data_IF_221386174358
#
_entry.id   IF_221386174358
#
_cell.length_a   1.000
_cell.length_b   1.000
_cell.length_c   1.000
_cell.angle_alpha   90.00
_cell.angle_beta   90.00
_cell.angle_gamma   90.00
#
_symmetry.space_group_name_H-M   'P 1'
#
loop_
_entity.id
_entity.type
_entity.pdbx_description
1 polymer ?
#
# COMPACT_ATOMS: atom_id res chain seq x y z
N UNK A 1 6.30 -37.97 -63.33
CA UNK A 1 5.99 -36.57 -63.18
C UNK A 1 7.45 -36.70 -61.94
N UNK A 2 8.72 -35.85 -62.55
CA UNK A 2 9.52 -35.41 -61.81
C UNK A 2 9.46 -34.53 -60.35
N UNK A 3 10.43 -34.76 -59.04
CA UNK A 3 10.21 -33.47 -57.98
C UNK A 3 11.10 -32.76 -58.27
N UNK A 4 10.87 -31.25 -58.27
CA UNK A 4 11.70 -30.31 -58.28
C UNK A 4 12.54 -30.30 -56.82
N UNK A 5 13.69 -30.00 -57.34
CA UNK A 5 14.63 -29.58 -55.88
C UNK A 5 15.02 -27.82 -55.45
N UNK A 6 14.66 -28.16 -54.53
CA UNK A 6 14.76 -26.70 -53.77
C UNK A 6 16.17 -26.07 -53.60
N UNK A 7 16.79 -24.80 -54.18
CA UNK A 7 18.18 -24.54 -53.61
C UNK A 7 18.41 -23.96 -52.55
N UNK A 8 18.86 -24.35 -51.89
CA UNK A 8 19.26 -23.33 -50.47
C UNK A 8 20.61 -22.04 -50.79
N UNK A 9 20.12 -21.18 -50.89
CA UNK A 9 20.59 -19.66 -50.55
C UNK A 9 21.54 -19.38 -49.64
N UNK A 10 22.73 -19.77 -49.28
CA UNK A 10 23.31 -19.04 -48.52
C UNK A 10 23.41 -17.60 -47.79
N UNK A 11 22.99 -16.89 -47.27
CA UNK A 11 23.49 -15.21 -47.13
C UNK A 11 24.29 -15.15 -45.99
N UNK A 12 25.59 -14.61 -46.76
CA UNK A 12 26.84 -14.71 -45.75
C UNK A 12 26.77 -12.78 -45.00
N UNK A 13 27.07 -12.76 -44.02
CA UNK A 13 26.47 -11.60 -43.32
C UNK A 13 28.17 -11.53 -43.22
N UNK A 14 28.33 -9.99 -43.79
CA UNK A 14 29.80 -9.08 -43.84
C UNK A 14 29.42 -8.33 -42.64
N UNK A 15 30.28 -8.70 -41.33
CA UNK A 15 31.06 -7.74 -40.51
C UNK A 15 31.42 -6.40 -40.65
N UNK A 16 30.87 -5.57 -40.44
CA UNK A 16 31.85 -3.76 -40.94
C UNK A 16 32.13 -3.60 -39.47
N UNK A 17 33.68 -3.70 -39.27
CA UNK A 17 34.29 -3.06 -38.26
C UNK A 17 34.27 -1.84 -38.41
N UNK A 18 34.19 -0.87 -37.26
CA UNK A 18 33.78 0.50 -36.96
C UNK A 18 34.98 0.73 -36.14
N UNK A 19 36.17 0.80 -35.58
CA UNK A 19 37.12 1.79 -34.73
C UNK A 19 36.65 3.24 -34.56
N UNK A 20 36.10 3.18 -33.24
CA UNK A 20 36.11 4.56 -33.00
C UNK A 20 37.27 5.40 -31.54
N UNK A 21 38.00 6.31 -32.48
CA UNK A 21 38.92 6.42 -31.61
C UNK A 21 38.61 7.12 -30.19
N UNK A 22 39.28 6.70 -29.17
CA UNK A 22 39.05 7.46 -27.57
C UNK A 22 39.83 8.37 -28.05
N UNK A 23 39.39 9.65 -27.67
CA UNK A 23 39.99 11.09 -27.42
C UNK A 23 40.23 11.03 -25.95
N UNK A 24 41.46 11.54 -25.72
CA UNK A 24 41.67 11.42 -23.68
C UNK A 24 42.03 12.63 -23.68
N UNK A 25 41.22 13.32 -23.21
CA UNK A 25 40.86 14.60 -22.69
C UNK A 25 41.76 14.92 -20.92
N UNK A 26 43.19 15.32 -21.23
CA UNK A 26 43.76 15.55 -19.95
C UNK A 26 43.34 16.77 -19.46
N UNK A 27 42.50 16.85 -18.15
CA UNK A 27 42.61 18.11 -17.79
C UNK A 27 43.44 18.56 -16.88
N UNK A 28 45.11 19.71 -16.40
CA UNK A 28 45.23 20.31 -15.82
C UNK A 28 44.57 21.00 -14.63
N UNK A 29 44.60 20.47 -13.85
CA UNK A 29 44.20 21.42 -12.61
C UNK A 29 45.38 22.25 -11.75
N UNK A 30 45.23 23.78 -12.05
CA UNK A 30 46.19 24.46 -11.50
C UNK A 30 45.35 24.48 -10.15
N UNK A 31 46.59 24.07 -8.79
CA UNK A 31 46.41 24.59 -7.85
C UNK A 31 46.99 26.16 -7.75
N UNK A 32 45.79 26.92 -7.03
CA UNK A 32 46.58 28.49 -6.54
C UNK A 32 46.48 28.27 -4.83
N UNK A 33 47.04 28.18 -3.90
CA UNK A 33 47.67 28.22 -2.55
C UNK A 33 47.28 29.44 -2.46
N UNK A 34 46.23 29.70 -1.41
CA UNK A 34 45.90 31.19 -0.94
C UNK A 34 46.24 31.06 0.75
N UNK A 35 47.14 31.26 1.47
CA UNK A 35 47.02 31.41 2.58
C UNK A 35 46.19 32.55 3.24
N UNK A 36 45.19 32.46 4.21
CA UNK A 36 43.90 33.26 4.28
C UNK A 36 43.98 32.84 6.17
N UNK A 37 44.94 33.53 7.31
CA UNK A 37 44.22 33.60 8.56
C UNK A 37 43.22 33.99 8.74
N UNK A 38 42.36 32.70 9.61
CA UNK A 38 41.35 33.35 10.52
C UNK A 38 41.62 33.84 11.71
N UNK A 39 41.05 35.17 12.47
CA UNK A 39 41.46 34.59 13.87
C UNK A 39 40.19 34.39 15.07
N UNK A 40 40.86 33.68 15.46
CA UNK A 40 40.52 32.93 16.31
C UNK A 40 40.02 33.79 18.21
N UNK A 41 38.37 33.67 18.00
CA UNK A 41 37.51 34.24 18.52
C UNK A 41 37.49 33.46 19.96
N UNK A 42 37.91 33.87 21.20
CA UNK A 42 38.11 33.15 22.46
C UNK A 42 37.02 33.71 23.55
N UNK A 43 36.38 32.58 23.42
CA UNK A 43 35.17 33.04 24.26
C UNK A 43 34.92 32.58 25.72
N UNK A 44 35.22 33.45 26.89
CA UNK A 44 35.29 33.07 28.41
C UNK A 44 34.10 32.54 28.92
N UNK A 45 33.80 31.84 29.18
CA UNK A 45 32.93 31.58 29.98
C UNK A 45 32.37 32.14 30.96
N UNK A 46 30.93 32.50 31.19
CA UNK A 46 30.24 33.24 32.00
C UNK A 46 29.99 32.04 32.61
N UNK A 47 30.15 32.11 33.91
CA UNK A 47 29.59 31.93 35.38
C UNK A 47 27.57 31.65 35.57
N UNK A 48 27.02 31.17 35.45
CA UNK A 48 25.36 31.56 35.54
C UNK A 48 25.75 30.91 37.06
N UNK A 49 25.42 31.89 37.81
CA UNK A 49 24.98 31.51 39.54
C UNK A 49 23.52 31.77 39.43
N UNK A 50 23.32 30.33 39.72
CA UNK A 50 21.82 29.65 39.79
C UNK A 50 21.40 30.44 41.47
N UNK A 51 20.24 30.97 41.81
CA UNK A 51 19.84 31.37 42.87
C UNK A 51 19.17 29.85 43.96
N UNK A 52 19.27 29.55 44.65
CA UNK A 52 18.78 28.83 45.78
C UNK A 52 17.45 28.77 46.24
N UNK A 53 16.70 27.82 45.93
CA UNK A 53 15.22 27.54 46.16
C UNK A 53 15.18 27.36 47.79
N UNK A 54 14.57 27.53 48.35
CA UNK A 54 14.16 27.38 50.02
C UNK A 54 13.11 26.22 50.08
N UNK A 55 13.81 25.58 50.83
CA UNK A 55 13.33 24.52 51.58
C UNK A 55 11.70 24.30 52.08
N UNK A 56 10.91 23.54 52.00
CA UNK A 56 9.84 23.80 52.43
C UNK A 56 9.59 23.17 54.15
N UNK A 57 9.51 23.50 55.44
CA UNK A 57 9.04 23.39 56.66
C UNK A 57 8.37 22.37 56.14
N UNK A 58 8.00 21.18 57.16
CA UNK A 58 7.47 20.25 57.68
C UNK A 58 6.54 21.23 58.24
N UNK A 59 4.95 20.87 58.49
CA UNK A 59 4.31 21.14 59.23
C UNK A 59 3.98 19.75 60.15
N UNK A 60 3.99 19.60 61.43
CA UNK A 60 3.49 18.72 62.19
C UNK A 60 2.14 18.29 62.53
N UNK A 61 1.04 17.85 61.75
CA UNK A 61 -0.17 17.57 62.43
C UNK A 61 -0.06 16.60 63.35
N UNK A 62 -1.31 16.65 64.16
CA UNK A 62 -1.46 15.95 65.45
C UNK A 62 -2.43 14.48 64.35
N UNK A 63 -1.72 13.40 65.21
CA UNK A 63 -2.83 12.09 65.11
C UNK A 63 -3.82 11.63 65.97
N UNK A 64 -4.76 11.77 65.54
CA UNK A 64 -6.33 11.31 65.98
C UNK A 64 -6.53 10.12 65.38
N UNK A 65 -6.55 9.11 65.64
CA UNK A 65 -7.12 7.73 65.16
C UNK A 65 -8.75 7.77 65.41
N UNK A 66 -9.18 7.56 64.48
CA UNK A 66 -11.03 7.28 64.19
C UNK A 66 -10.64 5.27 64.50
N UNK A 67 -11.80 4.86 65.51
CA UNK A 67 -11.61 3.65 65.52
C UNK A 67 -12.29 2.75 64.19
N UNK A 68 -12.17 1.61 63.38
CA UNK A 68 -12.67 0.77 62.31
C UNK A 68 -13.57 0.38 63.15
N UNK A 69 -15.03 1.32 61.42
CA UNK A 69 -15.80 0.64 61.17
C UNK A 69 -15.46 -1.02 60.14
N UNK A 70 -15.99 -2.15 60.57
CA UNK A 70 -16.02 -3.35 59.87
C UNK A 70 -16.81 -3.01 58.43
N UNK A 71 -15.62 -2.55 57.37
CA UNK A 71 -16.15 -2.60 56.00
C UNK A 71 -16.22 -4.41 55.47
N UNK A 72 -17.51 -4.68 55.10
CA UNK A 72 -17.75 -5.51 54.17
C UNK A 72 -17.02 -5.63 53.68
N UNK A 73 -16.03 -6.59 52.71
CA UNK A 73 -15.50 -6.88 51.76
C UNK A 73 -16.43 -6.57 50.32
N UNK A 74 -16.16 -6.19 49.30
CA UNK A 74 -16.95 -6.14 48.12
C UNK A 74 -16.79 -7.53 47.59
N UNK A 75 -17.90 -8.33 47.18
CA UNK A 75 -17.47 -9.48 46.16
C UNK A 75 -17.15 -8.93 45.16
N UNK A 76 -16.12 -9.81 44.48
CA UNK A 76 -15.20 -9.52 43.14
C UNK A 76 -16.65 -9.74 42.05
N UNK A 77 -16.75 -9.03 41.57
CA UNK A 77 -17.66 -9.05 39.82
C UNK A 77 -17.33 -10.62 39.60
N UNK A 78 -18.15 -11.06 38.83
CA UNK A 78 -18.02 -12.29 38.11
C UNK A 78 -17.12 -11.87 37.34
N UNK A 79 -16.56 -12.85 37.15
CA UNK A 79 -15.11 -13.03 35.73
C UNK A 79 -16.03 -13.32 34.72
N UNK A 80 -16.11 -12.40 33.75
CA UNK A 80 -16.62 -13.07 32.36
C UNK A 80 -15.41 -13.77 32.04
N UNK A 81 -16.50 -15.05 31.73
CA UNK A 81 -15.18 -16.30 30.63
C UNK A 81 -15.06 -15.90 29.74
N UNK A 82 -13.43 -15.81 29.66
CA UNK A 82 -13.13 -15.29 27.79
C UNK A 82 -14.16 -16.06 26.81
N UNK A 83 -15.03 -15.17 26.51
CA UNK A 83 -15.50 -15.24 24.77
C UNK A 83 -14.50 -15.84 24.04
N UNK A 84 -14.74 -16.78 23.86
CA UNK A 84 -13.76 -17.71 22.94
C UNK A 84 -13.92 -17.15 21.23
N UNK A 85 -12.61 -16.30 21.17
CA UNK A 85 -12.95 -15.56 20.27
C UNK A 85 -13.30 -16.30 18.54
N UNK A 86 -14.29 -16.16 17.62
CA UNK A 86 -14.12 -16.74 16.75
C UNK A 86 -12.99 -17.26 15.87
N UNK A 87 -13.12 -19.02 16.11
CA UNK A 87 -12.12 -19.46 14.98
C UNK A 87 -12.10 -19.35 13.78
N UNK A 88 -11.42 -19.52 12.59
CA UNK A 88 -11.21 -19.85 11.24
C UNK A 88 -11.61 -20.53 10.95
N UNK A 89 -12.84 -20.43 9.77
CA UNK A 89 -13.72 -21.67 9.68
C UNK A 89 -12.96 -22.60 8.76
N UNK A 90 -12.88 -24.11 8.90
CA UNK A 90 -12.11 -25.22 7.98
C UNK A 90 -12.41 -24.84 6.48
N UNK A 91 -11.01 -24.46 6.23
CA UNK A 91 -10.87 -24.28 4.82
C UNK A 91 -11.25 -25.53 3.47
N UNK A 92 -11.61 -26.98 4.04
CA UNK A 92 -11.43 -27.93 3.30
C UNK A 92 -12.79 -28.02 2.07
N UNK A 93 -13.49 -27.25 2.63
CA UNK A 93 -15.03 -27.10 2.19
C UNK A 93 -15.19 -25.74 1.27
N UNK A 94 -14.15 -25.59 1.05
CA UNK A 94 -14.06 -24.02 -0.06
C UNK A 94 -12.83 -24.37 -1.14
N UNK A 95 -12.81 -23.12 -2.24
CA UNK A 95 -11.85 -23.38 -3.20
C UNK A 95 -12.00 -22.19 -3.79
N UNK A 96 -10.53 -21.49 -4.27
CA UNK A 96 -10.91 -20.76 -5.03
C UNK A 96 -11.22 -21.15 -7.04
N UNK A 97 -12.49 -21.11 -7.26
CA UNK A 97 -12.88 -21.19 -8.39
C UNK A 97 -12.66 -20.32 -9.89
N UNK A 98 -12.31 -20.41 -10.99
CA UNK A 98 -12.29 -19.72 -11.89
C UNK A 98 -13.57 -19.30 -12.12
N UNK A 99 -13.48 -17.88 -12.23
CA UNK A 99 -14.69 -17.13 -12.66
C UNK A 99 -14.69 -16.62 -14.35
N UNK A 100 -13.20 -16.06 -14.88
CA UNK A 100 -13.01 -15.89 -16.30
C UNK A 100 -11.44 -15.97 -16.05
N UNK A 101 -10.97 -15.99 -17.58
CA UNK A 101 -9.52 -15.88 -17.96
C UNK A 101 -9.47 -14.94 -19.52
N UNK A 102 -8.42 -14.74 -20.01
CA UNK A 102 -8.03 -14.10 -21.12
C UNK A 102 -7.67 -12.83 -20.60
N UNK A 103 -7.34 -12.22 -19.91
CA UNK A 103 -7.22 -11.12 -19.21
C UNK A 103 -5.42 -11.01 -19.11
N UNK A 104 -4.81 -10.04 -19.39
CA UNK A 104 -3.58 -9.69 -19.96
C UNK A 104 -2.58 -9.03 -18.25
N UNK A 105 -2.56 -9.82 -17.61
CA UNK A 105 -1.52 -9.12 -16.15
C UNK A 105 -2.49 -8.28 -15.31
N UNK A 106 -3.15 -9.10 -14.86
CA UNK A 106 -4.32 -8.44 -13.91
C UNK A 106 -3.71 -7.74 -12.82
N UNK A 107 -3.26 -6.71 -12.43
CA UNK A 107 -2.88 -6.28 -10.91
C UNK A 107 -4.05 -5.51 -10.08
N UNK A 108 -5.50 -5.33 -10.64
CA UNK A 108 -6.42 -4.69 -9.64
C UNK A 108 -7.69 -5.23 -9.64
N UNK A 109 -8.37 -5.38 -8.91
CA UNK A 109 -9.75 -5.91 -8.70
C UNK A 109 -10.73 -4.89 -8.18
N UNK A 110 -11.79 -3.92 -8.87
CA UNK A 110 -12.41 -3.08 -8.24
C UNK A 110 -14.00 -3.04 -8.40
N UNK A 111 -14.91 -2.87 -7.81
CA UNK A 111 -16.18 -2.11 -8.09
C UNK A 111 -16.70 -1.08 -8.15
N UNK A 112 -17.61 -0.21 -8.45
CA UNK A 112 -17.84 0.82 -9.07
C UNK A 112 -18.92 1.38 -7.22
N UNK A 113 -19.79 0.46 -7.00
CA UNK A 113 -20.70 0.71 -6.01
C UNK A 113 -21.86 1.40 -5.84
N UNK A 114 -22.02 1.50 -7.36
CA UNK A 114 -22.91 1.70 -8.30
C UNK A 114 -24.32 1.19 -8.69
N UNK A 115 -24.45 0.14 -8.44
CA UNK A 115 -25.96 -1.15 -8.03
C UNK A 115 -25.29 -1.90 -9.24
N UNK A 116 -24.31 -1.59 -10.17
CA UNK A 116 -24.66 -2.13 -11.28
C UNK A 116 -23.86 -3.66 -11.26
N UNK A 117 -23.10 -4.40 -10.58
CA UNK A 117 -22.70 -5.74 -10.14
C UNK A 117 -21.66 -5.78 -10.81
N UNK A 118 -21.05 -5.02 -11.51
CA UNK A 118 -19.79 -4.68 -12.21
C UNK A 118 -18.36 -4.90 -11.39
N UNK A 119 -17.10 -5.81 -11.88
CA UNK A 119 -16.16 -5.50 -11.26
C UNK A 119 -15.04 -5.12 -12.65
N UNK A 120 -14.19 -4.09 -12.38
CA UNK A 120 -13.21 -4.03 -13.12
C UNK A 120 -12.23 -3.95 -12.76
N UNK A 121 -11.23 -4.62 -13.92
CA UNK A 121 -10.14 -5.48 -13.60
C UNK A 121 -9.06 -4.46 -14.15
N UNK A 122 -7.91 -4.11 -13.75
CA UNK A 122 -6.69 -3.76 -14.18
C UNK A 122 -5.81 -4.95 -15.17
N UNK A 123 -5.83 -4.43 -15.91
CA UNK A 123 -4.66 -4.80 -16.55
C UNK A 123 -3.55 -4.06 -16.93
N UNK A 124 -2.31 -4.15 -15.99
CA UNK A 124 -1.31 -3.40 -16.03
C UNK A 124 -0.58 -2.62 -17.12
N UNK A 125 -0.19 -3.24 -18.49
CA UNK A 125 -0.47 -2.15 -19.47
C UNK A 125 -1.26 -1.12 -19.82
N UNK A 126 -2.08 -0.81 -19.03
CA UNK A 126 -3.20 0.48 -19.21
C UNK A 126 -4.26 0.06 -19.40
N UNK A 127 -4.97 -1.15 -19.38
CA UNK A 127 -6.70 -1.19 -19.65
C UNK A 127 -7.15 -1.24 -18.20
N UNK A 128 -8.36 -0.92 -18.41
CA UNK A 128 -9.60 -1.44 -17.46
C UNK A 128 -10.44 -2.24 -18.54
N UNK A 129 -10.97 -3.59 -17.62
CA UNK A 129 -11.65 -4.67 -18.42
C UNK A 129 -12.46 -4.75 -17.24
N UNK A 130 -14.15 -4.40 -17.74
CA UNK A 130 -15.18 -5.14 -17.02
C UNK A 130 -15.40 -6.51 -16.85
N UNK A 131 -15.89 -7.07 -15.89
CA UNK A 131 -16.11 -8.20 -15.74
C UNK A 131 -17.67 -7.94 -15.69
N UNK A 132 -18.57 -8.94 -15.84
CA UNK A 132 -20.04 -8.86 -15.54
C UNK A 132 -20.22 -10.21 -15.66
N UNK A 133 -21.77 -10.57 -15.26
CA UNK A 133 -22.43 -11.82 -15.21
C UNK A 133 -21.43 -13.23 -15.52
N UNK A 134 -19.90 -13.33 -14.48
CA UNK A 134 -18.72 -13.96 -15.26
C UNK A 134 -18.59 -13.91 -16.56
N UNK A 135 -18.36 -13.07 -17.48
CA UNK A 135 -17.87 -12.48 -18.40
C UNK A 135 -17.37 -11.27 -18.66
N UNK A 136 -15.90 -11.13 -19.77
CA UNK A 136 -15.33 -10.06 -19.81
C UNK A 136 -16.01 -9.32 -20.86
N UNK A 137 -16.71 -8.55 -20.75
CA UNK A 137 -17.05 -7.40 -21.94
C UNK A 137 -15.96 -6.93 -22.96
N UNK A 138 -16.57 -6.98 -24.16
CA UNK A 138 -15.30 -7.19 -24.93
C UNK A 138 -14.35 -6.05 -25.55
N UNK A 139 -15.23 -4.93 -25.00
CA UNK A 139 -13.90 -3.48 -25.17
C UNK A 139 -13.92 -2.85 -23.88
N UNK A 140 -12.52 -2.60 -23.31
CA UNK A 140 -12.36 -2.23 -22.37
C UNK A 140 -13.20 -0.73 -21.54
N UNK A 141 -13.03 -1.10 -20.69
CA UNK A 141 -13.45 0.29 -20.29
C UNK A 141 -12.61 2.06 -19.89
N UNK A 142 -11.42 1.84 -20.03
CA UNK A 142 -10.34 2.64 -20.32
C UNK A 142 -9.52 2.02 -21.18
N UNK A 143 -8.82 2.65 -21.81
CA UNK A 143 -7.27 1.96 -22.63
C UNK A 143 -6.63 3.42 -22.83
N UNK A 144 -5.50 3.77 -22.28
CA UNK A 144 -4.28 4.84 -21.92
C UNK A 144 -3.17 3.73 -22.33
N UNK A 145 -2.83 2.78 -23.18
CA UNK A 145 -1.86 2.05 -23.17
C UNK A 145 -0.89 3.02 -23.75
N UNK A 146 -1.17 3.99 -24.55
CA UNK A 146 0.10 4.97 -24.94
C UNK A 146 0.87 5.37 -23.74
N UNK A 147 0.22 5.94 -22.65
CA UNK A 147 0.47 6.79 -21.87
C UNK A 147 1.14 5.80 -20.85
N UNK A 148 1.00 4.58 -20.82
CA UNK A 148 1.34 3.74 -19.51
C UNK A 148 2.85 3.08 -19.89
N UNK A 149 4.11 3.10 -19.29
CA UNK A 149 5.05 2.50 -18.84
C UNK A 149 4.70 1.32 -18.09
N UNK A 150 5.07 0.14 -18.80
CA UNK A 150 4.90 -0.86 -17.90
C UNK A 150 5.72 -1.98 -18.62
N UNK A 151 6.87 -1.68 -18.56
CA UNK A 151 8.46 -2.76 -19.29
C UNK A 151 9.04 -3.30 -17.75
N UNK A 152 8.68 -2.85 -16.67
CA UNK A 152 9.43 -3.34 -15.48
C UNK A 152 7.97 -3.41 -14.46
N UNK A 153 8.35 -4.65 -13.32
CA UNK A 153 7.58 -5.70 -12.96
C UNK A 153 6.55 -4.73 -12.29
N UNK A 154 7.29 -3.94 -11.50
CA UNK A 154 6.26 -2.89 -10.75
C UNK A 154 5.53 -1.82 -11.14
N UNK A 155 5.66 -1.28 -12.90
CA UNK A 155 5.56 -0.40 -13.73
C UNK A 155 4.46 -0.45 -14.41
N UNK A 156 3.30 0.44 -14.32
CA UNK A 156 2.12 0.14 -15.14
C UNK A 156 0.93 1.02 -14.57
N UNK A 157 -0.45 1.04 -15.02
CA UNK A 157 -1.62 1.16 -14.44
C UNK A 157 -1.75 -0.19 -13.54
N UNK A 158 -1.65 0.51 -12.32
CA UNK A 158 -1.56 -0.16 -11.34
C UNK A 158 -2.60 -0.31 -10.02
N UNK A 159 -3.58 1.26 -10.00
CA UNK A 159 -4.50 1.15 -8.78
C UNK A 159 -5.92 1.98 -9.52
N UNK A 160 -6.88 1.54 -9.00
CA UNK A 160 -8.29 1.34 -9.29
C UNK A 160 -8.95 2.43 -8.12
N UNK A 161 -9.72 3.35 -8.25
CA UNK A 161 -10.66 3.79 -7.07
C UNK A 161 -11.96 4.87 -7.65
N UNK A 162 -12.62 4.26 -7.80
CA UNK A 162 -14.16 5.23 -7.94
C UNK A 162 -14.60 6.23 -6.52
N UNK A 163 -14.95 7.41 -7.01
CA UNK A 163 -15.30 8.30 -6.80
C UNK A 163 -17.02 7.10 -5.30
N UNK A 164 -16.91 8.01 -4.28
CA UNK A 164 -18.02 7.27 -3.39
C UNK A 164 -19.88 7.75 -3.81
N UNK A 165 -19.69 8.80 -4.58
CA UNK A 165 -20.65 9.20 -5.55
C UNK A 165 -20.75 8.77 -7.10
N UNK A 166 -20.18 7.71 -7.50
CA UNK A 166 -20.08 7.73 -8.58
C UNK A 166 -21.01 7.50 -9.50
N UNK A 167 -21.79 6.37 -8.78
CA UNK A 167 -23.17 6.44 -9.77
C UNK A 167 -24.09 8.22 -10.14
N UNK A 168 -23.46 9.21 -9.94
CA UNK A 168 -24.22 10.61 -9.77
C UNK A 168 -22.93 11.30 -10.96
N UNK A 169 -21.84 11.31 -10.03
CA UNK A 169 -20.25 11.84 -10.69
C UNK A 169 -19.80 10.78 -11.51
N UNK A 170 -20.15 9.95 -12.11
CA UNK A 170 -19.41 9.57 -13.02
C UNK A 170 -17.40 9.49 -12.78
N UNK A 171 -16.95 9.87 -11.80
CA UNK A 171 -15.98 9.94 -11.07
C UNK A 171 -14.90 8.99 -10.86
N UNK A 172 -13.92 8.85 -11.41
CA UNK A 172 -12.73 7.88 -10.93
C UNK A 172 -11.64 8.24 -11.30
N UNK A 173 -10.90 7.62 -9.95
CA UNK A 173 -9.49 7.98 -10.28
C UNK A 173 -8.28 6.92 -10.79
N UNK A 174 -7.63 6.74 -11.09
CA UNK A 174 -6.26 5.80 -11.26
C UNK A 174 -4.90 6.62 -11.13
N UNK A 175 -3.48 5.55 -10.49
CA UNK A 175 -2.82 5.39 -10.20
C UNK A 175 -1.51 4.81 -11.94
N UNK A 176 -0.90 5.37 -12.16
CA UNK A 176 0.02 4.51 -13.18
C UNK A 176 1.13 5.09 -13.25
N UNK A 177 2.21 4.65 -13.87
CA UNK A 177 3.31 5.35 -14.15
C UNK A 177 3.40 5.54 -16.20
N UNK A 178 3.95 7.07 -16.38
CA UNK A 178 3.77 6.93 -17.15
C UNK A 178 5.25 7.30 -18.03
N UNK A 179 5.57 7.37 -19.34
CA UNK A 179 6.32 6.93 -20.23
C UNK A 179 7.38 8.00 -19.88
N UNK A 180 7.51 8.46 -18.91
CA UNK A 180 8.44 8.97 -18.43
C UNK A 180 9.07 8.61 -16.78
N UNK A 181 8.62 7.76 -16.25
CA UNK A 181 8.57 7.11 -15.58
C UNK A 181 8.39 7.54 -14.01
N UNK A 182 7.27 8.57 -14.40
CA UNK A 182 6.80 9.46 -13.22
C UNK A 182 5.06 9.00 -12.58
N UNK A 183 4.95 8.83 -11.22
CA UNK A 183 3.76 8.35 -10.99
C UNK A 183 2.70 9.35 -11.43
N UNK A 184 1.57 9.33 -11.59
CA UNK A 184 0.41 10.05 -12.58
C UNK A 184 -0.87 9.42 -11.49
N UNK A 185 -1.35 10.35 -10.62
CA UNK A 185 -2.25 10.30 -9.90
C UNK A 185 -4.21 11.08 -10.81
N UNK A 186 -4.28 10.00 -11.87
CA UNK A 186 -5.79 11.06 -12.59
C UNK A 186 -6.80 10.71 -12.14
N UNK A 187 -7.43 11.57 -12.34
CA UNK A 187 -8.85 11.66 -12.41
C UNK A 187 -9.91 11.49 -13.71
N UNK A 188 -10.49 10.54 -14.13
CA UNK A 188 -11.30 10.72 -15.07
C UNK A 188 -12.94 10.57 -15.26
N UNK A 189 -13.50 10.94 -16.11
CA UNK A 189 -14.64 10.45 -16.15
C UNK A 189 -15.65 9.28 -17.05
N UNK A 190 -16.70 8.77 -16.24
CA UNK A 190 -17.44 7.71 -17.52
C UNK A 190 -18.12 8.44 -18.22
N UNK A 191 -18.18 7.81 -19.53
CA UNK A 191 -18.80 8.06 -20.80
C UNK A 191 -19.86 8.91 -20.80
N UNK A 192 -20.69 9.82 -20.96
CA UNK A 192 -22.30 10.51 -20.95
C UNK A 192 -22.99 9.60 -22.25
N UNK A 193 -22.26 8.71 -22.96
CA UNK A 193 -23.23 7.54 -23.79
C UNK A 193 -23.28 6.89 -23.03
N UNK A 194 -22.18 5.81 -22.62
CA UNK A 194 -21.78 4.46 -22.83
C UNK A 194 -21.67 4.17 -20.76
N UNK A 195 -22.02 3.80 -20.17
CA UNK A 195 -21.81 4.03 -18.75
C UNK A 195 -20.24 2.63 -18.56
N UNK A 196 -20.62 1.74 -19.70
CA UNK A 196 -19.20 0.40 -19.93
C UNK A 196 -18.27 1.21 -20.76
N UNK A 197 -17.60 2.62 -20.71
CA UNK A 197 -16.58 3.69 -21.35
C UNK A 197 -16.31 4.42 -20.68
N UNK A 198 -15.07 4.47 -20.07
CA UNK A 198 -14.55 6.19 -20.09
C UNK A 198 -14.55 7.12 -20.67
N UNK A 199 -14.61 8.10 -20.62
CA UNK A 199 -14.07 9.85 -21.35
C UNK A 199 -12.16 9.41 -21.10
N UNK A 200 -11.46 8.93 -22.15
CA UNK A 200 -9.99 9.48 -22.20
C UNK A 200 -9.70 10.89 -22.42
N UNK A 201 -10.77 11.70 -23.43
CA UNK A 201 -10.08 12.93 -23.15
C UNK A 201 -10.74 13.68 -21.72
N UNK A 202 -11.52 12.99 -20.75
CA UNK A 202 -11.46 13.86 -19.55
C UNK A 202 -10.64 13.56 -18.32
N UNK A 203 -9.65 13.12 -19.24
CA UNK A 203 -8.44 12.99 -18.11
C UNK A 203 -7.96 14.26 -17.42
N UNK A 204 -7.41 14.09 -16.13
CA UNK A 204 -6.87 15.72 -15.61
C UNK A 204 -5.74 15.06 -14.23
N UNK A 205 -4.90 15.43 -14.20
CA UNK A 205 -3.67 15.01 -13.42
C UNK A 205 -4.10 16.08 -12.26
N UNK A 206 -4.01 15.09 -11.27
CA UNK A 206 -4.32 15.53 -10.37
C UNK A 206 -2.95 15.26 -9.34
N UNK A 207 -1.79 14.85 -9.04
CA UNK A 207 -0.78 14.82 -8.48
C UNK A 207 0.25 13.64 -9.41
N UNK A 208 1.48 13.97 -9.58
CA UNK A 208 2.97 13.56 -10.22
C UNK A 208 3.47 13.80 -8.91
N UNK A 209 4.29 12.37 -8.92
CA UNK A 209 5.48 11.99 -7.75
C UNK A 209 6.79 11.09 -9.06
N UNK A 210 8.14 11.80 -8.63
CA UNK A 210 9.15 11.16 -9.35
C UNK A 210 9.41 9.44 -9.02
N UNK A 211 9.54 9.12 -9.62
CA UNK A 211 10.20 7.93 -9.09
C UNK A 211 11.75 7.97 -9.43
N UNK A 212 12.64 7.69 -8.33
CA UNK A 212 13.97 6.99 -8.71
C UNK A 212 14.40 6.12 -8.84
N UNK A 213 13.74 5.49 -9.12
CA UNK A 213 13.80 3.38 -9.51
C UNK A 213 12.47 3.29 -10.42
N UNK A 214 12.77 1.67 -11.00
CA UNK A 214 11.38 1.36 -11.38
C UNK A 214 10.75 0.07 -10.92
N UNK A 215 11.22 0.20 -9.14
CA UNK A 215 10.18 -0.79 -8.46
C UNK A 215 10.16 0.35 -7.11
N UNK A 216 9.62 -0.90 -6.33
CA UNK A 216 8.77 -0.15 -5.11
C UNK A 216 7.96 0.89 -5.71
N UNK A 217 6.85 1.01 -6.82
CA UNK A 217 6.13 2.18 -6.94
C UNK A 217 5.08 1.95 -6.19
N UNK A 218 4.23 1.44 -5.18
CA UNK A 218 2.99 1.17 -4.38
C UNK A 218 1.90 0.49 -5.64
N UNK A 219 1.34 2.17 -5.89
CA UNK A 219 0.12 2.18 -6.49
C UNK A 219 -1.32 1.91 -6.16
N UNK A 220 -1.70 1.62 -4.54
CA UNK A 220 -2.99 1.47 -4.68
C UNK A 220 -3.93 2.58 -4.29
N UNK A 221 -4.90 2.45 -4.54
CA UNK A 221 -5.98 3.41 -4.19
C UNK A 221 -7.53 3.36 -3.88
N UNK A 222 -7.77 4.13 -2.88
CA UNK A 222 -9.12 3.50 -2.06
C UNK A 222 -9.31 5.17 -1.71
N UNK A 223 -10.54 5.01 -1.50
CA UNK A 223 -11.66 5.99 -0.51
C UNK A 223 -11.63 5.37 0.70
N UNK A 224 -11.12 6.29 1.55
CA UNK A 224 -11.65 5.77 3.03
C UNK A 224 -12.89 6.56 3.38
N UNK A 225 -13.49 5.92 4.55
CA UNK A 225 -14.78 6.26 5.23
C UNK A 225 -14.90 7.32 5.46
N UNK A 226 -13.73 8.43 5.85
CA UNK A 226 -14.06 9.76 5.48
C UNK A 226 -14.37 10.62 4.46
N UNK A 227 -14.10 9.68 3.42
CA UNK A 227 -14.71 10.46 2.01
C UNK A 227 -13.27 10.89 1.23
N UNK A 228 -12.29 10.68 1.74
CA UNK A 228 -11.18 11.07 1.25
C UNK A 228 -10.12 10.33 0.63
N UNK A 229 -9.48 10.77 -0.33
CA UNK A 229 -8.90 10.03 -1.19
C UNK A 229 -7.22 9.54 -0.90
N UNK A 230 -6.89 8.34 -0.59
CA UNK A 230 -6.05 7.77 0.21
C UNK A 230 -4.86 6.59 -0.98
N UNK A 231 -3.61 7.19 -0.65
CA UNK A 231 -2.72 6.93 -2.08
C UNK A 231 -1.43 6.48 -1.00
N UNK A 232 -1.19 5.03 -1.73
CA UNK A 232 -0.11 3.86 -0.95
C UNK A 232 1.09 4.47 -2.29
N UNK A 233 1.93 4.79 -1.74
CA UNK A 233 3.60 5.37 -2.28
C UNK A 233 4.36 4.37 -1.89
N UNK A 234 5.60 3.31 -2.26
CA UNK A 234 6.79 3.13 -2.03
C UNK A 234 7.97 3.96 -1.91
N UNK A 235 9.05 3.45 -1.10
CA UNK A 235 10.32 3.75 -1.17
C UNK A 235 10.65 4.74 -2.30
N UNK A 236 10.15 4.09 -3.83
CA UNK A 236 11.01 4.70 -4.80
C UNK A 236 12.20 3.82 -5.32
N UNK A 237 11.89 2.80 -4.44
CA UNK A 237 12.73 1.29 -5.20
C UNK A 237 14.71 1.32 -4.89
N UNK A 238 15.28 0.06 -5.64
CA UNK A 238 16.20 -0.21 -4.80
C UNK A 238 16.61 -0.89 -3.48
N UNK A 239 17.49 -1.59 -3.01
CA UNK A 239 17.54 -2.19 -1.82
C UNK A 239 17.90 -0.90 -0.51
N UNK A 240 17.44 -1.08 0.26
CA UNK A 240 17.75 -0.66 1.70
C UNK A 240 16.64 0.93 1.82
N UNK A 241 15.95 1.18 0.95
CA UNK A 241 15.61 2.57 1.06
C UNK A 241 17.11 3.93 0.78
N UNK A 242 17.67 3.43 -0.15
CA UNK A 242 19.73 4.17 -0.36
C UNK A 242 19.17 5.49 -0.20
N UNK A 243 17.94 6.13 -0.28
CA UNK A 243 17.66 8.04 -0.63
C UNK A 243 16.82 8.23 0.69
N UNK A 244 16.73 6.91 2.15
CA UNK A 244 16.20 7.38 3.10
C UNK A 244 14.77 7.86 3.19
N UNK A 245 14.00 7.78 2.06
CA UNK A 245 12.89 8.50 1.71
C UNK A 245 11.51 7.87 3.28
N UNK A 246 11.60 6.70 3.81
CA UNK A 246 10.74 5.95 4.69
C UNK A 246 10.92 7.13 5.97
N UNK A 247 12.07 7.45 6.54
CA UNK A 247 11.75 8.34 7.27
C UNK A 247 11.72 10.15 7.07
N UNK A 248 12.14 10.43 5.73
CA UNK A 248 11.85 11.91 5.26
C UNK A 248 10.29 12.24 4.96
N UNK A 249 9.79 12.95 5.81
CA UNK A 249 8.91 14.00 5.42
C UNK A 249 8.42 14.68 4.73
N UNK A 250 9.85 15.27 4.12
CA UNK A 250 9.85 16.32 2.96
C UNK A 250 9.67 15.51 1.23
N UNK A 251 9.21 14.47 1.17
CA UNK A 251 8.81 13.27 -0.05
C UNK A 251 7.41 13.00 0.52
N UNK A 252 6.94 12.48 -1.00
CA UNK A 252 5.93 11.53 -1.08
C UNK A 252 6.16 10.23 -0.83
N UNK A 253 7.74 9.67 -1.48
CA UNK A 253 7.84 8.26 -1.62
C UNK A 253 7.60 7.87 0.06
N UNK A 254 7.32 6.58 0.03
CA UNK A 254 7.27 6.09 1.42
C UNK A 254 6.13 6.28 2.14
N UNK A 255 4.90 6.44 1.72
CA UNK A 255 3.90 7.07 2.28
C UNK A 255 2.23 6.56 1.64
N UNK A 256 1.28 6.66 3.14
CA UNK A 256 -0.03 6.82 2.84
C UNK A 256 -0.34 8.26 2.83
N UNK A 257 -0.57 8.99 1.83
CA UNK A 257 -1.18 10.09 1.36
C UNK A 257 -2.76 9.67 1.43
N UNK A 258 -3.16 11.24 2.01
CA UNK A 258 -4.24 11.74 2.08
C UNK A 258 -5.00 13.04 1.66
N UNK A 259 -5.92 12.83 0.62
CA UNK A 259 -6.45 14.27 -0.38
C UNK A 259 -7.68 14.18 -0.19
N UNK A 260 -8.42 15.47 -0.35
CA UNK A 260 -9.86 15.71 -0.25
C UNK A 260 -9.84 16.19 -2.07
N UNK A 261 -10.54 15.33 -3.03
CA UNK A 261 -10.59 15.55 -4.22
C UNK A 261 -12.16 16.16 -4.86
N UNK A 262 -12.70 16.63 -3.71
CA UNK A 262 -13.96 17.33 -3.69
C UNK A 262 -14.05 18.47 -3.71
N UNK A 263 -12.69 19.27 -2.76
CA UNK A 263 -12.18 20.60 -2.94
C UNK A 263 -11.08 21.42 -3.61
N UNK A 264 -11.17 22.40 -4.01
CA UNK A 264 -9.71 22.98 -4.76
C UNK A 264 -10.10 22.86 -6.09
N UNK A 265 -8.89 23.50 -6.54
CA UNK A 265 -8.77 23.07 -8.31
C UNK A 265 -8.67 21.67 -8.51
N UNK A 266 -7.69 20.87 -8.04
CA UNK A 266 -6.96 19.69 -8.01
C UNK A 266 -7.35 18.63 -7.06
N UNK A 267 -6.89 19.05 -5.72
CA UNK A 267 -7.58 18.85 -4.26
C UNK A 267 -7.26 19.72 -3.50
N UNK A 268 -7.82 19.25 -2.14
CA UNK A 268 -7.52 20.07 -1.02
C UNK A 268 -7.03 19.65 0.22
N UNK A 269 -6.24 19.89 1.17
CA UNK A 269 -5.55 18.85 1.95
C UNK A 269 -6.47 18.65 3.26
N UNK A 270 -6.86 17.48 3.38
CA UNK A 270 -7.66 17.53 4.69
C UNK A 270 -7.20 18.62 6.09
N UNK A 271 -8.10 19.21 7.11
CA UNK A 271 -7.64 19.57 8.19
C UNK A 271 -6.87 19.07 9.34
N UNK A 272 -6.91 18.18 9.24
CA UNK A 272 -6.77 16.97 10.85
C UNK A 272 -5.64 16.18 9.78
N UNK A 273 -5.36 16.02 8.30
CA UNK A 273 -3.66 15.37 8.02
C UNK A 273 -2.62 16.31 9.01
N UNK A 274 -1.58 15.29 9.50
CA UNK A 274 -0.88 15.61 10.47
C UNK A 274 0.63 16.64 9.96
N UNK A 275 0.81 17.13 8.91
CA UNK A 275 1.71 17.82 8.27
C UNK A 275 0.51 19.01 7.22
N UNK A 276 -0.27 18.91 7.84
CA UNK A 276 -1.60 20.07 7.10
C UNK A 276 -0.52 21.74 7.14
N UNK A 277 -0.15 21.75 8.22
CA UNK A 277 0.17 23.05 8.86
C UNK A 277 1.88 23.34 8.60
N UNK A 278 2.58 22.17 9.08
CA UNK A 278 4.12 22.07 8.88
C UNK A 278 4.58 20.80 9.39
N UNK A 279 5.88 21.11 9.51
CA UNK A 279 6.74 19.44 9.93
C UNK A 279 7.14 18.48 8.82
N UNK A 280 5.83 18.54 7.39
CA UNK A 280 6.39 17.48 6.45
C UNK A 280 5.32 18.28 5.23
N UNK A 281 5.59 17.35 4.09
CA UNK A 281 4.61 17.90 2.97
C UNK A 281 2.99 17.60 3.64
N UNK A 282 2.35 18.15 3.20
CA UNK A 282 0.99 18.37 3.71
C UNK A 282 -0.47 17.05 3.51
N UNK A 283 0.01 16.57 2.26
CA UNK A 283 -0.65 15.29 2.08
C UNK A 283 0.05 13.88 2.66
N UNK A 284 0.64 13.83 3.61
CA UNK A 284 1.15 12.74 4.23
C UNK A 284 0.47 12.45 5.59
N UNK A 285 -0.43 11.29 5.41
CA UNK A 285 -1.41 10.67 6.32
C UNK A 285 -0.68 9.75 7.25
N UNK A 286 0.05 9.06 6.89
CA UNK A 286 1.23 8.06 7.83
C UNK A 286 2.21 7.84 6.61
N UNK A 287 3.78 7.18 7.15
CA UNK A 287 4.77 7.23 6.91
C UNK A 287 5.81 5.74 7.02
N UNK A 288 6.96 5.37 6.34
CA UNK A 288 7.77 4.85 7.43
C UNK A 288 7.08 3.29 6.38
N UNK A 289 6.72 3.42 5.51
CA UNK A 289 6.64 2.26 4.15
C UNK A 289 7.34 1.67 3.06
N UNK A 290 7.08 0.58 3.06
CA UNK A 290 8.34 0.35 2.04
C UNK A 290 7.93 0.03 0.71
N UNK A 291 6.79 -0.50 0.48
CA UNK A 291 6.54 -0.89 -0.50
C UNK A 291 4.46 -1.20 -0.43
N UNK A 292 3.51 -0.62 0.24
CA UNK A 292 2.50 -0.71 0.59
C UNK A 292 2.02 -1.35 -0.95
N UNK A 293 2.13 -2.19 -1.46
CA UNK A 293 1.41 -2.61 -2.80
C UNK A 293 0.12 -2.84 -2.88
N UNK A 294 -0.93 -3.04 -1.73
CA UNK A 294 -2.50 -3.24 -1.84
C UNK A 294 -2.48 -2.62 -0.32
N UNK A 295 -3.72 -1.77 -0.29
CA UNK A 295 -4.24 -1.44 1.38
C UNK A 295 -5.43 -1.63 1.08
N UNK A 296 -6.65 -2.00 2.00
CA UNK A 296 -8.43 -1.90 1.65
C UNK A 296 -8.98 -1.58 3.38
N UNK A 297 -9.80 -0.93 3.10
CA UNK A 297 -10.64 -0.64 3.91
C UNK A 297 -12.02 -1.25 4.30
N UNK A 298 -11.73 -1.96 5.29
CA UNK A 298 -12.93 -2.81 5.78
C UNK A 298 -14.46 -2.18 5.85
N UNK A 299 -15.31 -2.32 5.01
CA UNK A 299 -16.82 -1.47 5.04
C UNK A 299 -17.63 -1.20 6.09
N UNK A 300 -17.30 -2.26 6.83
CA UNK A 300 -17.99 -2.56 8.05
C UNK A 300 -17.69 -1.83 9.29
N UNK A 301 -16.34 -2.03 9.77
CA UNK A 301 -15.74 -0.92 11.11
C UNK A 301 -14.74 -0.39 10.41
N UNK A 302 -14.74 0.48 9.62
CA UNK A 302 -13.73 1.19 8.68
C UNK A 302 -11.91 1.07 8.98
N UNK A 303 -12.05 -0.21 9.60
CA UNK A 303 -10.59 0.01 9.82
C UNK A 303 -9.73 -0.77 8.50
N UNK A 304 -8.57 -0.05 8.51
CA UNK A 304 -7.59 0.26 7.55
C UNK A 304 -6.35 -1.04 7.62
N UNK A 305 -6.32 -1.66 6.28
CA UNK A 305 -5.51 -3.12 6.05
C UNK A 305 -4.57 -2.83 5.77
N UNK A 306 -3.14 -2.80 5.43
CA UNK A 306 -2.20 -2.38 4.42
C UNK A 306 -0.85 -3.85 4.06
N UNK A 307 -0.84 -4.44 3.15
CA UNK A 307 0.05 -5.20 2.90
C UNK A 307 1.58 -4.49 2.34
N UNK A 308 2.22 -4.47 3.28
CA UNK A 308 3.61 -3.97 2.74
C UNK A 308 4.73 -4.83 2.50
N UNK A 309 5.49 -4.38 1.48
CA UNK A 309 6.22 -5.69 0.99
C UNK A 309 7.21 -5.53 1.53
N UNK A 310 8.12 -6.26 2.01
CA UNK A 310 9.21 -6.55 2.57
C UNK A 310 10.75 -6.96 1.97
N UNK A 311 12.12 -6.55 2.81
CA UNK A 311 12.85 -6.19 1.87
C UNK A 311 13.91 -7.89 1.79
N UNK A 312 14.04 -8.18 2.62
CA UNK A 312 14.76 -9.18 2.79
C UNK A 312 14.51 -10.86 3.33
N UNK A 313 13.62 -10.53 4.40
CA UNK A 313 13.34 -11.66 5.01
C UNK A 313 11.80 -11.61 5.62
N UNK A 314 10.99 -10.56 5.53
CA UNK A 314 9.73 -10.44 6.35
C UNK A 314 9.29 -9.97 5.53
N UNK A 315 7.43 -10.37 5.41
CA UNK A 315 6.35 -9.26 4.82
C UNK A 315 5.56 -9.27 5.70
N UNK A 316 5.11 -8.37 5.50
CA UNK A 316 4.10 -7.78 6.49
C UNK A 316 2.61 -7.33 6.31
N UNK A 317 1.69 -7.48 6.97
CA UNK A 317 0.38 -6.94 6.86
C UNK A 317 -0.16 -5.96 8.48
N UNK A 318 -0.12 -4.58 7.67
CA UNK A 318 -0.40 -3.36 9.24
C UNK A 318 -1.81 -3.37 9.67
N UNK A 319 -2.27 -2.71 10.46
CA UNK A 319 -3.54 -2.48 10.91
C UNK A 319 -3.64 -1.43 11.32
N UNK A 320 -4.34 -0.60 11.01
CA UNK A 320 -4.75 0.62 12.02
C UNK A 320 -6.72 0.88 12.09
N UNK A 321 -7.06 0.63 13.31
CA UNK A 321 -8.29 1.21 13.80
C UNK A 321 -8.71 1.69 13.32
N UNK A 322 -10.10 2.05 13.07
CA UNK A 322 -11.30 3.50 12.53
C UNK A 322 -10.78 4.28 13.69
N UNK A 323 -11.09 5.30 13.37
CA UNK A 323 -10.55 6.68 13.88
C UNK A 323 -9.05 7.05 15.00
N UNK A 324 -8.23 5.99 14.81
CA UNK A 324 -6.94 6.20 14.50
C UNK A 324 -6.49 7.59 13.96
N UNK A 325 -5.77 8.82 14.95
CA UNK A 325 -5.16 9.94 14.68
C UNK A 325 -4.23 9.33 13.16
N UNK A 326 -4.21 10.05 12.64
CA UNK A 326 -3.19 11.03 11.30
C UNK A 326 -1.76 10.86 12.15
N UNK A 327 -0.39 10.29 11.51
CA UNK A 327 0.97 10.74 11.35
C UNK A 327 1.29 9.61 12.07
N UNK A 328 0.87 7.84 11.74
CA UNK A 328 1.67 6.82 12.35
C UNK A 328 3.02 6.69 10.99
N UNK A 329 3.78 6.05 12.29
CA UNK A 329 4.83 5.72 11.32
C UNK A 329 5.04 4.60 11.34
N UNK A 330 5.44 3.44 10.37
CA UNK A 330 5.49 2.33 10.54
C UNK A 330 6.70 1.35 10.00
N UNK A 331 7.70 2.22 10.15
CA UNK A 331 9.14 1.91 11.13
C UNK A 331 10.30 1.78 9.77
N UNK A 332 10.09 1.95 8.15
CA UNK A 332 10.90 1.25 7.23
C UNK A 332 11.59 2.53 7.41
N UNK A 333 12.90 2.76 7.09
CA UNK A 333 13.88 1.28 7.66
C UNK A 333 14.54 0.80 8.13
N UNK A 334 13.95 1.43 9.45
CA UNK A 334 15.14 0.98 10.81
C UNK A 334 14.01 -0.62 10.95
N UNK A 335 13.24 -0.81 10.29
CA UNK A 335 12.34 -2.36 10.87
C UNK A 335 11.94 -2.71 9.57
N UNK A 336 11.94 -3.88 9.26
CA UNK A 336 11.14 -4.91 8.37
C UNK A 336 10.42 -5.98 8.82
N UNK A 337 9.22 -5.88 8.97
CA UNK A 337 8.53 -6.29 9.89
C UNK A 337 8.41 -5.98 11.38
N UNK A 338 8.39 -6.86 12.02
CA UNK A 338 8.86 -6.87 13.43
C UNK A 338 10.63 -6.31 13.79
N UNK A 339 11.28 -6.69 13.01
CA UNK A 339 11.98 -6.63 13.51
C UNK A 339 13.52 -5.94 13.00
N UNK A 340 14.43 -5.06 13.53
CA UNK A 340 15.45 -4.29 13.39
C UNK A 340 16.07 -4.82 12.52
N UNK A 341 15.95 -3.92 11.41
CA UNK A 341 16.57 -4.07 9.70
C UNK A 341 17.84 -2.84 9.53
N UNK A 342 18.07 -1.60 9.24
CA UNK A 342 18.97 -0.45 9.08
C UNK A 342 18.68 0.66 10.50
N UNK A 343 19.82 0.93 10.41
CA UNK A 343 20.50 2.17 11.41
C UNK A 343 19.89 1.43 13.18
N UNK A 344 19.47 2.69 14.49
CA UNK A 344 19.32 1.91 15.13
C UNK A 344 17.93 3.33 15.36
N UNK A 345 16.83 2.88 15.56
CA UNK A 345 16.03 3.85 15.38
C UNK A 345 15.77 5.30 16.53
N UNK A 346 15.72 6.27 16.27
CA UNK A 346 15.73 7.18 17.42
C UNK A 346 14.78 7.40 18.60
N UNK A 347 15.43 7.17 20.19
CA UNK A 347 15.08 6.31 21.44
C UNK A 347 13.86 7.65 20.87
N UNK A 348 13.01 8.61 20.84
CA UNK A 348 11.84 9.16 21.75
C UNK A 348 10.97 9.48 20.10
N UNK A 349 10.79 8.09 19.00
CA UNK A 349 10.66 8.09 17.92
C UNK A 349 9.41 6.69 17.87
N UNK A 350 8.02 6.79 18.09
CA UNK A 350 7.23 5.70 18.36
C UNK A 350 6.75 4.83 17.04
N UNK A 351 6.79 3.62 16.72
CA UNK A 351 6.51 2.94 15.62
C UNK A 351 5.23 2.06 15.80
N UNK A 352 4.31 2.32 14.80
CA UNK A 352 3.47 0.84 14.59
C UNK A 352 3.54 -0.16 13.90
N UNK A 353 3.75 -1.48 14.49
CA UNK A 353 4.43 -2.70 14.21
C UNK A 353 3.20 -3.21 13.95
N UNK A 354 3.50 -4.40 12.75
CA UNK A 354 2.68 -5.07 11.95
C UNK A 354 1.82 -5.64 12.78
N UNK A 355 0.58 -5.90 12.42
CA UNK A 355 0.40 -7.22 12.99
C UNK A 355 -0.14 -8.61 12.83
N UNK A 356 0.07 -8.54 11.55
CA UNK A 356 1.35 -10.10 11.05
C UNK A 356 2.30 -9.44 10.14
N UNK A 357 3.48 -11.17 10.24
CA UNK A 357 4.52 -10.71 9.52
C UNK A 357 4.23 -12.42 9.08
N UNK A 358 5.37 -12.96 7.70
CA UNK A 358 5.57 -13.98 7.51
C UNK A 358 7.01 -14.13 6.83
N UNK A 359 7.46 -15.22 6.76
CA UNK A 359 9.21 -14.89 6.26
C UNK A 359 9.02 -15.27 4.93
N UNK A 360 10.46 -15.01 4.13
CA UNK A 360 10.39 -15.77 2.86
C UNK A 360 10.52 -16.69 2.49
N UNK A 361 10.81 -17.60 3.64
CA UNK A 361 10.49 -19.18 3.62
C UNK A 361 8.86 -19.86 3.02
N UNK A 362 8.26 -18.57 3.18
CA UNK A 362 6.50 -18.81 2.77
C UNK A 362 6.17 -18.46 2.02
N UNK A 363 6.37 -17.47 1.57
CA UNK A 363 6.08 -16.25 0.52
C UNK A 363 7.57 -15.56 -0.23
N UNK A 364 7.61 -14.28 -1.00
CA UNK A 364 7.82 -13.34 -1.45
C UNK A 364 7.40 -11.96 -1.62
N UNK A 365 6.31 -11.88 -1.57
CA UNK A 365 6.08 -10.58 -1.75
C UNK A 365 4.23 -10.51 -1.32
N UNK A 366 3.37 -9.80 -0.16
CA UNK A 366 2.41 -10.25 -0.04
C UNK A 366 1.71 -9.23 -0.66
N UNK A 367 0.76 -9.28 -1.26
CA UNK A 367 -0.10 -9.08 -2.29
C UNK A 367 -1.70 -8.13 -1.80
N UNK A 368 -1.70 -8.12 -0.29
CA UNK A 368 -2.76 -7.16 -0.03
C UNK A 368 -4.06 -8.22 0.28
N UNK A 369 -4.80 -7.51 0.75
CA UNK A 369 -6.73 -8.85 0.85
C UNK A 369 -7.33 -7.80 1.41
N UNK A 370 -8.41 -8.45 1.27
CA UNK A 370 -9.98 -7.67 1.82
C UNK A 370 -10.20 -8.29 2.87
N UNK A 371 -11.50 -7.48 3.63
CA UNK A 371 -12.12 -8.59 4.94
C UNK A 371 -13.19 -8.82 4.15
N UNK A 372 -13.76 -10.35 4.23
CA UNK A 372 -14.41 -10.52 3.68
C UNK A 372 -16.04 -10.35 4.39
N UNK A 373 -16.96 -9.69 3.74
CA UNK A 373 -18.51 -8.97 4.12
C UNK A 373 -19.55 -9.92 3.30
N UNK A 374 -19.71 -10.88 2.80
CA UNK A 374 -20.66 -11.50 1.80
C UNK A 374 -21.04 -12.10 2.68
N UNK A 375 -22.52 -12.72 2.28
CA UNK A 375 -23.56 -13.08 2.05
C UNK A 375 -23.62 -14.45 2.08
N UNK A 376 -22.82 -15.31 0.92
CA UNK A 376 -22.63 -17.19 0.35
C UNK A 376 -22.28 -17.74 1.54
N UNK A 377 -21.15 -16.99 2.18
CA UNK A 377 -20.58 -17.82 3.38
C UNK A 377 -20.16 -16.99 4.57
N UNK A 378 -21.45 -17.35 5.44
CA UNK A 378 -21.88 -16.18 6.62
C UNK A 378 -20.46 -16.68 7.45
N UNK A 379 -19.88 -17.47 7.49
CA UNK A 379 -18.90 -18.46 8.41
C UNK A 379 -17.37 -17.27 8.29
N UNK A 380 -17.24 -16.88 7.56
CA UNK A 380 -16.08 -16.03 7.10
C UNK A 380 -15.97 -15.04 7.28
N UNK A 381 -17.27 -14.09 7.87
CA UNK A 381 -17.41 -12.91 8.35
C UNK A 381 -16.51 -12.04 8.61
N UNK A 382 -16.28 -11.40 8.08
CA UNK A 382 -15.24 -10.17 9.32
C UNK A 382 -13.58 -11.00 9.04
N UNK A 383 -13.49 -12.44 8.32
CA UNK A 383 -12.46 -12.31 8.01
C UNK A 383 -11.45 -11.64 7.15
N UNK A 384 -10.17 -11.44 7.35
CA UNK A 384 -9.46 -10.42 5.71
C UNK A 384 -8.55 -11.50 5.37
N UNK A 385 -8.70 -12.01 4.18
CA UNK A 385 -7.83 -12.58 3.54
C UNK A 385 -6.77 -12.21 2.84
N UNK A 386 -5.54 -12.15 2.55
CA UNK A 386 -4.82 -11.96 2.28
C UNK A 386 -3.57 -13.33 1.60
N UNK A 387 -2.98 -12.71 0.28
CA UNK A 387 -2.11 -13.83 -0.11
C UNK A 387 -0.56 -13.66 -0.47
N UNK A 388 0.05 -14.12 -1.37
CA UNK A 388 1.82 -14.29 -1.33
C UNK A 388 1.71 -14.16 -3.14
N UNK A 389 2.31 -13.36 -3.49
CA UNK A 389 2.60 -13.27 -5.07
C UNK A 389 3.50 -14.81 -5.85
N UNK A 390 4.48 -14.67 -4.97
CA UNK A 390 5.14 -15.98 -5.06
C UNK A 390 4.88 -17.46 -5.07
N UNK A 391 4.26 -17.46 -3.68
CA UNK A 391 3.83 -18.98 -3.56
C UNK A 391 1.95 -19.39 -3.42
N UNK A 392 1.86 -18.55 -3.75
CA UNK A 392 0.10 -18.98 -3.87
C UNK A 392 -0.77 -19.02 -2.71
N UNK A 393 -0.06 -18.29 -1.90
CA UNK A 393 -0.47 -18.66 -0.08
C UNK A 393 -1.69 -17.55 0.15
N UNK A 394 -2.32 -18.21 0.92
CA UNK A 394 -4.01 -17.44 1.16
C UNK A 394 -3.53 -17.66 2.68
N UNK A 395 -3.77 -16.50 3.18
CA UNK A 395 -4.25 -16.49 5.20
C UNK A 395 -5.43 -15.59 4.89
N UNK A 396 -6.13 -16.63 6.39
CA UNK A 396 -6.91 -15.65 7.05
C UNK A 396 -6.56 -14.69 8.24
N UNK A 397 -7.27 -13.68 8.31
CA UNK A 397 -6.72 -13.29 9.62
C UNK A 397 -8.26 -13.19 10.53
N UNK A 398 -8.20 -12.71 11.93
CA UNK A 398 -9.64 -12.60 12.49
C UNK A 398 -9.87 -11.53 13.66
N UNK A 399 -10.28 -10.74 13.82
CA UNK A 399 -10.07 -10.22 15.58
C UNK A 399 -8.37 -8.95 15.66
N UNK A 400 -7.99 -8.54 14.30
CA UNK A 400 -6.99 -7.75 14.41
C UNK A 400 -7.02 -6.52 15.71
N UNK A 401 -7.66 -6.29 16.14
CA UNK A 401 -7.75 -5.50 17.68
C UNK A 401 -7.83 -5.83 18.87
N UNK A 402 -7.66 -7.65 18.69
CA UNK A 402 -7.63 -8.02 20.16
C UNK A 402 -5.90 -8.70 20.13
N UNK A 403 -5.45 -8.70 21.61
CA UNK A 403 -4.00 -9.20 21.19
C UNK A 403 -4.39 -10.87 21.46
N UNK A 404 -5.10 -11.19 20.68
CA UNK A 404 -5.08 -12.93 20.59
C UNK A 404 -4.97 -12.71 18.59
N UNK A 405 -4.65 -12.48 18.02
CA UNK A 405 -4.42 -12.33 16.23
C UNK A 405 -4.09 -13.92 16.23
N UNK A 406 -5.10 -14.17 15.24
CA UNK A 406 -4.55 -15.73 14.49
C UNK A 406 -4.67 -15.58 12.62
N UNK A 407 -3.49 -15.36 12.64
CA UNK A 407 -3.65 -15.49 10.79
C UNK A 407 -3.05 -17.02 10.54
N UNK A 408 -3.61 -17.46 10.11
CA UNK A 408 -4.09 -19.09 10.02
C UNK A 408 -3.96 -19.38 7.96
N UNK A 409 -2.71 -19.72 7.68
CA UNK A 409 -2.64 -20.51 6.43
C UNK A 409 -3.89 -21.56 5.72
N UNK A 410 -4.82 -20.92 4.80
CA UNK A 410 -5.94 -21.03 4.34
C UNK A 410 -5.60 -22.53 3.32
N UNK A 411 -5.11 -21.70 2.25
CA UNK A 411 -5.17 -22.28 1.04
C UNK A 411 -3.45 -22.01 0.45
N UNK A 412 -3.19 -23.20 -0.42
CA UNK A 412 -2.20 -22.95 -1.54
C UNK A 412 -2.59 -23.30 -2.41
N UNK A 413 -2.84 -22.06 -3.84
CA UNK A 413 -3.69 -22.10 -4.43
C UNK A 413 -2.54 -22.27 -5.84
N UNK A 414 -1.53 -22.30 -5.90
CA UNK A 414 -0.24 -21.87 -6.93
C UNK A 414 -0.14 -20.68 -7.65
N UNK A 415 -1.49 -19.95 -7.64
CA UNK A 415 -1.23 -18.70 -8.13
C UNK A 415 -0.88 -17.86 -8.32
N UNK A 416 -0.13 -16.80 -9.16
CA UNK A 416 0.73 -15.67 -8.91
C UNK A 416 -0.32 -15.10 -8.65
N UNK A 417 -0.37 -14.04 -6.97
CA UNK A 417 -1.81 -13.39 -6.88
C UNK A 417 -0.98 -11.91 -6.84
N UNK A 418 -1.70 -11.53 -7.67
CA UNK A 418 -1.29 -10.27 -7.44
C UNK A 418 -2.23 -8.78 -6.92
N UNK A 419 -3.45 -9.18 -6.76
CA UNK A 419 -4.52 -8.30 -5.53
C UNK A 419 -5.96 -9.53 -5.39
N UNK A 420 -6.04 -8.77 -4.48
CA UNK A 420 -7.73 -9.18 -3.70
C UNK A 420 -8.56 -8.03 -4.66
N UNK A 421 -9.87 -8.54 -4.40
CA UNK A 421 -11.20 -7.55 -4.42
C UNK A 421 -12.65 -8.05 -3.87
N UNK A 422 -13.41 -6.79 -3.98
CA UNK A 422 -14.77 -7.58 -3.47
C UNK A 422 -16.16 -7.11 -4.44
N UNK A 423 -16.95 -7.91 -4.56
CA UNK A 423 -17.81 -7.06 -5.39
C UNK A 423 -18.69 -6.49 -4.24
N UNK A 424 -19.85 -5.70 -4.96
CA UNK A 424 -20.65 -5.05 -4.26
C UNK A 424 -21.69 -5.60 -3.39
N UNK A 425 -21.54 -7.00 -3.24
CA UNK A 425 -22.09 -7.92 -2.21
C UNK A 425 -21.23 -8.04 -1.21
N UNK A 426 -20.01 -8.22 -1.46
CA UNK A 426 -18.58 -8.58 -0.20
C UNK A 426 -18.31 -9.63 -0.85
N UNK A 427 -18.50 -10.38 -1.80
CA UNK A 427 -18.46 -11.84 -2.07
C UNK A 427 -16.47 -11.58 -2.73
N UNK A 428 -15.50 -12.64 -2.21
CA UNK A 428 -14.20 -11.94 -2.58
C UNK A 428 -13.75 -12.78 -3.74
N UNK A 429 -12.59 -12.17 -4.01
CA UNK A 429 -12.04 -12.70 -5.74
C UNK A 429 -10.46 -12.21 -5.44
N UNK A 430 -9.90 -13.21 -6.20
CA UNK A 430 -8.69 -12.78 -6.97
C UNK A 430 -8.54 -12.69 -7.98
N UNK A 431 -7.14 -12.32 -8.18
CA UNK A 431 -6.69 -12.00 -9.59
C UNK A 431 -5.43 -13.12 -9.35
N UNK A 432 -4.61 -13.81 -10.73
CA UNK A 432 -4.15 -14.62 -10.83
C UNK A 432 -3.41 -14.22 -12.13
N UNK A 433 -2.16 -13.29 -11.79
CA UNK A 433 -1.44 -13.00 -12.88
C UNK A 433 -1.05 -13.67 -14.13
N UNK A 434 -0.43 -14.63 -13.97
CA UNK A 434 0.29 -15.74 -14.76
C UNK A 434 -0.95 -16.21 -15.42
N UNK A 435 -1.72 -16.89 -15.18
CA UNK A 435 -2.99 -17.35 -16.22
C UNK A 435 -4.33 -16.36 -16.37
N UNK A 436 -3.99 -15.10 -15.87
CA UNK A 436 -4.60 -14.08 -17.13
C UNK A 436 -6.10 -14.37 -16.26
N UNK A 437 -6.14 -14.60 -14.87
CA UNK A 437 -7.62 -15.37 -14.78
C UNK A 437 -8.37 -14.92 -13.21
N UNK A 438 -9.21 -14.47 -13.32
CA UNK A 438 -10.16 -13.89 -11.64
C UNK A 438 -10.90 -15.27 -11.64
N UNK A 439 -10.22 -15.19 -10.06
CA UNK A 439 -10.53 -16.51 -8.91
C UNK A 439 -11.89 -16.29 -8.34
N UNK A 440 -12.68 -16.59 -7.81
CA UNK A 440 -13.77 -16.26 -6.60
C UNK A 440 -13.71 -17.50 -5.31
N UNK A 441 -13.55 -16.95 -4.18
CA UNK A 441 -13.83 -18.26 -2.99
C UNK A 441 -15.32 -18.55 -3.06
N UNK A 442 -15.66 -19.73 -3.22
CA UNK A 442 -17.19 -20.71 -3.29
C UNK A 442 -16.81 -21.82 -2.33
N UNK A 443 -17.95 -22.18 -1.92
CA UNK A 443 -17.77 -23.47 -1.44
C UNK A 443 -18.00 -24.69 -2.41
N UNK A 444 -16.86 -25.98 -2.37
CA UNK A 444 -17.30 -27.27 -3.35
C UNK A 444 -18.41 -27.70 -3.42
N UNK A 445 -18.48 -28.33 -4.58
CA UNK A 445 -19.95 -28.44 -5.14
C UNK A 445 -19.70 -30.10 -4.34
#
# INVERSE_FOLDING_TARGET
>A
MKPREITNSRLTFRTADRSVPIVLLVIFSLALAGCGVAPEITLSPSTITTPAVPSPTQAVLPTTLPSAIPTSSPTPPPTSSPTNAPALPDPSGYAWLPVVSGLEAPVDIQNAGDGSGRLFVLEKRGRIRILQNNQLLPVPFLDIQSEVDSQHTEQGLLGLAFHPKYATSGLFFVNYIDVNGITVIARFHVSANDPNRADPSSEMDILHVKQPYDNHNGGGLAFGPDGYLYIGLGDGGSEGDPLRNGQNLQTLLSKMLRIDIDHGDKYSIPPDNPFAKAGGLPEIWAYGLRNPWRFSFDKSTGALFIADVGQDAWEEVDFVPSGTPAGLNFGWSFYEGMHPYQDQPPANVTFTLPIFEYSHSEGCSVSGGYVYRGQSMPEWQGTYFFGDYCSGNVWGLVHPAENNQQAKLLFTTGAQITTFGVDEAGEIYMADYRTGSVLRLARKQ
#
